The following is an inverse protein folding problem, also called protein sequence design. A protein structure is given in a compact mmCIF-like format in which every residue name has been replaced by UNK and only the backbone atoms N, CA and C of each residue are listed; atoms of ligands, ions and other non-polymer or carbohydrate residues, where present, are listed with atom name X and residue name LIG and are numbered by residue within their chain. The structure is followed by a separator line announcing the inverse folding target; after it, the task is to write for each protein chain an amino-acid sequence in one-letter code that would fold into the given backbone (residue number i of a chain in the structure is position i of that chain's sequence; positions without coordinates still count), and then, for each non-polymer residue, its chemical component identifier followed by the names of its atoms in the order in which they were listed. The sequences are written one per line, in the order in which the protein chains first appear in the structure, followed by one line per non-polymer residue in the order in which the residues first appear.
data_IF_419233981162
#
_entry.id   IF_419233981162
#
_cell.length_a   1.000
_cell.length_b   1.000
_cell.length_c   1.000
_cell.angle_alpha   90.00
_cell.angle_beta   90.00
_cell.angle_gamma   90.00
#
_symmetry.space_group_name_H-M   'P 1'
#
loop_
_entity.id
_entity.type
_entity.pdbx_description
1 polymer ?
#
# COMPACT_ATOMS: atom_id res chain seq x y z
N UNK A 1 7.68 -10.83 11.08
CA UNK A 1 6.44 -10.04 10.78
C UNK A 1 7.28 -8.79 10.79
N UNK A 2 6.71 -8.37 9.53
CA UNK A 2 6.96 -6.92 9.02
C UNK A 2 5.65 -6.03 8.92
N UNK A 3 5.87 -5.25 9.37
CA UNK A 3 4.46 -3.91 9.35
C UNK A 3 4.85 -2.42 8.42
N UNK A 4 3.61 -2.68 7.78
CA UNK A 4 4.04 -1.44 6.78
C UNK A 4 2.16 -0.31 6.61
N UNK A 5 3.11 0.81 7.42
CA UNK A 5 1.91 1.92 8.05
C UNK A 5 1.15 2.60 6.71
N UNK A 6 0.05 2.43 6.28
CA UNK A 6 -0.59 3.28 5.18
C UNK A 6 -1.22 4.08 5.50
N UNK A 7 -1.61 5.11 4.96
CA UNK A 7 -2.60 5.72 4.88
C UNK A 7 -3.28 6.16 3.30
N UNK A 8 -4.40 6.55 2.70
CA UNK A 8 -5.04 7.11 1.46
C UNK A 8 -4.87 8.40 1.68
N UNK A 9 -4.28 9.47 0.58
CA UNK A 9 -4.32 10.68 0.23
C UNK A 9 -5.89 11.37 1.05
N UNK A 10 -6.91 10.92 0.74
CA UNK A 10 -7.90 11.20 0.52
C UNK A 10 -8.48 10.79 2.11
N UNK A 11 -7.50 10.21 3.24
CA UNK A 11 -8.08 9.69 4.50
C UNK A 11 -7.37 10.24 5.81
N UNK A 12 -7.49 10.68 6.86
CA UNK A 12 -6.20 11.33 7.89
C UNK A 12 -6.56 9.75 8.70
N UNK A 13 -7.25 9.19 8.24
CA UNK A 13 -6.90 7.74 8.89
C UNK A 13 -5.55 6.32 8.72
N UNK A 14 -4.46 6.42 9.69
CA UNK A 14 -3.61 5.50 8.90
C UNK A 14 -4.19 3.59 9.29
N UNK A 15 -3.79 2.84 8.40
CA UNK A 15 -3.59 1.55 8.80
C UNK A 15 -2.26 0.96 8.68
N UNK A 16 -2.39 0.01 8.78
CA UNK A 16 -1.38 -1.42 9.06
C UNK A 16 -1.54 -2.66 8.07
N UNK A 17 -0.95 -3.02 7.49
CA UNK A 17 -0.66 -3.99 6.92
C UNK A 17 0.62 -4.99 7.61
N UNK A 18 0.03 -5.94 7.87
CA UNK A 18 1.08 -7.09 8.67
C UNK A 18 1.43 -8.13 7.72
N UNK A 19 2.55 -8.43 7.76
CA UNK A 19 3.48 -9.73 6.55
C UNK A 19 4.25 -10.96 7.31
N UNK A 20 3.70 -11.88 7.57
CA UNK A 20 4.95 -12.61 7.82
C UNK A 20 6.13 -12.72 7.14
N UNK A 21 6.66 -12.61 6.14
CA UNK A 21 7.82 -12.04 5.94
C UNK A 21 8.54 -10.80 6.32
N UNK A 22 10.19 -10.78 6.22
CA UNK A 22 11.16 -9.44 6.35
C UNK A 22 10.76 -8.49 5.65
N UNK A 23 10.73 -8.88 4.09
CA UNK A 23 10.40 -7.75 2.84
C UNK A 23 9.18 -7.83 2.40
N UNK A 24 8.46 -6.95 1.88
CA UNK A 24 7.04 -7.36 1.23
C UNK A 24 7.56 -6.73 -0.02
N UNK A 25 7.48 -7.06 -1.47
CA UNK A 25 7.02 -6.47 -2.13
C UNK A 25 6.10 -5.43 -2.51
N UNK A 26 5.97 -4.21 -3.39
CA UNK A 26 5.05 -3.41 -3.74
C UNK A 26 3.73 -4.13 -4.23
N UNK A 27 3.85 -4.92 -5.58
CA UNK A 27 2.86 -5.86 -6.09
C UNK A 27 2.00 -6.65 -4.72
N UNK A 28 2.75 -7.11 -4.05
CA UNK A 28 1.74 -7.68 -2.62
C UNK A 28 1.44 -6.70 -1.93
N UNK A 29 2.02 -5.54 -1.76
CA UNK A 29 1.17 -4.98 -0.80
C UNK A 29 -0.21 -3.84 -1.77
N UNK A 30 0.52 -3.48 -2.98
CA UNK A 30 -0.77 -3.25 -3.93
C UNK A 30 -1.85 -3.84 -4.16
N UNK A 31 -1.80 -4.82 -3.99
CA UNK A 31 -2.87 -6.20 -3.78
C UNK A 31 -3.25 -6.81 -2.63
N UNK A 32 -2.73 -6.61 -1.32
CA UNK A 32 -3.41 -6.57 0.01
C UNK A 32 -4.29 -5.30 -0.25
N UNK A 33 -3.89 -4.10 -0.07
CA UNK A 33 -4.62 -2.68 0.09
C UNK A 33 -5.88 -2.63 -0.69
N UNK A 34 -5.58 -3.31 -2.42
CA UNK A 34 -6.78 -3.08 -2.89
C UNK A 34 -7.52 -4.32 -2.81
N UNK A 35 -8.07 -5.60 -2.06
CA UNK A 35 -8.31 -6.77 -2.08
C UNK A 35 -9.05 -6.10 -0.79
N UNK A 36 -8.57 -5.67 0.49
CA UNK A 36 -8.89 -5.12 1.93
C UNK A 36 -9.68 -3.87 2.07
N UNK A 37 -9.66 -3.21 0.87
CA UNK A 37 -10.02 -1.64 0.89
C UNK A 37 -11.80 -1.88 -0.46
N UNK A 38 -11.68 -3.24 -1.02
CA UNK A 38 -12.66 -3.50 -2.37
C UNK A 38 -12.80 -2.28 -3.13
N UNK A 39 -11.01 -2.28 -3.56
CA UNK A 39 -11.22 -1.06 -4.74
C UNK A 39 -11.38 -1.16 -6.09
N UNK A 40 -12.62 -0.87 -6.55
CA UNK A 40 -13.34 -1.46 -7.36
C UNK A 40 -12.64 -1.19 -8.91
N UNK A 41 -11.70 -1.76 -9.36
CA UNK A 41 -11.02 -1.74 -10.62
C UNK A 41 -9.53 -2.55 -10.94
N UNK A 42 -9.69 -3.64 -11.62
CA UNK A 42 -8.50 -4.27 -12.47
C UNK A 42 -7.69 -2.82 -13.13
N UNK A 43 -8.08 -1.68 -13.82
CA UNK A 43 -7.39 -0.66 -14.12
C UNK A 43 -7.16 0.42 -13.35
N UNK A 44 -7.57 0.83 -12.31
CA UNK A 44 -7.08 1.67 -11.59
C UNK A 44 -5.57 1.08 -10.91
N UNK A 45 -4.43 2.06 -11.04
CA UNK A 45 -3.23 1.40 -10.69
C UNK A 45 -2.97 2.13 -9.66
N UNK A 46 -2.51 1.59 -8.56
CA UNK A 46 -2.74 1.89 -6.89
C UNK A 46 -1.10 2.48 -6.44
N UNK A 47 -0.89 3.87 -7.22
CA UNK A 47 0.54 4.62 -6.74
C UNK A 47 0.60 4.32 -5.34
N UNK A 48 2.10 4.05 -5.42
CA UNK A 48 2.38 4.36 -3.62
C UNK A 48 3.93 5.48 -3.52
N UNK A 49 3.40 6.36 -2.78
CA UNK A 49 4.43 7.21 -2.38
C UNK A 49 4.43 6.66 -1.00
N UNK A 50 6.19 6.64 -0.86
CA UNK A 50 7.03 6.87 0.48
C UNK A 50 6.51 7.35 1.37
N UNK A 51 6.58 7.53 2.21
CA UNK A 51 6.41 9.07 3.24
C UNK A 51 7.33 9.08 3.84
N UNK A 52 8.46 8.57 4.17
CA UNK A 52 9.57 9.00 4.45
C UNK A 52 10.82 9.80 3.50
N UNK A 53 11.01 9.02 2.55
CA UNK A 53 11.33 9.41 1.26
C UNK A 53 10.92 10.38 0.86
N UNK A 54 9.41 10.50 0.49
CA UNK A 54 8.92 11.15 -0.48
C UNK A 54 8.73 10.97 -1.97
N UNK A 55 9.24 9.52 -1.75
CA UNK A 55 9.90 9.36 -3.44
C UNK A 55 8.97 8.09 -3.94
N UNK A 56 7.92 8.82 -5.23
CA UNK A 56 6.72 8.15 -6.10
C UNK A 56 7.64 6.98 -6.44
N UNK A 57 7.26 5.53 -6.66
CA UNK A 57 7.74 4.81 -7.35
C UNK A 57 6.67 4.35 -8.85
N UNK A 58 6.91 5.39 -10.16
CA UNK A 58 5.82 5.19 -11.10
C UNK A 58 6.24 3.81 -11.72
N UNK A 59 5.20 3.15 -11.43
CA UNK A 59 5.24 1.20 -11.99
C UNK A 59 4.41 1.51 -13.58
#
# INVERSE_FOLDING_TARGET
MSCVHYRFSSKLDGRTATFSELTVSLRQLKLYIKTRECLKSPKTDLQILDAQTQKGRLS
#
